data_IF_845209857632
#
_entry.id   IF_845209857632
#
_cell.length_a   1.000
_cell.length_b   1.000
_cell.length_c   1.000
_cell.angle_alpha   90.00
_cell.angle_beta   90.00
_cell.angle_gamma   90.00
#
_symmetry.space_group_name_H-M   'P 1'
#
loop_
_entity.id
_entity.type
_entity.pdbx_description
1 polymer ?
#
# COMPACT_ATOMS: atom_id res chain seq x y z
N UNK A 1 1.82 -7.70 -18.16
CA UNK A 1 1.60 -5.71 -17.93
C UNK A 1 0.50 -6.13 -16.82
N UNK A 2 0.08 -5.10 -15.58
CA UNK A 2 -0.55 -4.60 -14.54
C UNK A 2 -2.14 -5.05 -15.33
N UNK A 3 -2.88 -5.60 -14.49
CA UNK A 3 -4.85 -5.14 -15.32
C UNK A 3 -4.53 -3.88 -14.81
N UNK A 4 -5.78 -3.70 -15.49
CA UNK A 4 -6.18 -2.21 -14.83
C UNK A 4 -7.03 -2.07 -13.44
N UNK A 5 -6.93 -3.19 -13.21
CA UNK A 5 -8.14 -3.46 -11.51
C UNK A 5 -6.86 -2.65 -10.66
N UNK A 6 -5.46 -3.39 -11.08
CA UNK A 6 -4.54 -3.58 -9.96
C UNK A 6 -4.06 -1.76 -9.89
N UNK A 7 -4.15 -1.45 -11.17
CA UNK A 7 -3.59 0.04 -11.10
C UNK A 7 -4.32 1.20 -10.66
N UNK A 8 -5.86 0.65 -10.67
CA UNK A 8 -7.33 1.29 -9.99
C UNK A 8 -6.89 1.09 -8.72
N UNK A 9 -6.76 -0.50 -7.84
CA UNK A 9 -6.40 0.25 -6.56
C UNK A 9 -5.49 0.41 -5.99
N UNK A 10 -4.24 0.42 -6.87
CA UNK A 10 -3.23 1.83 -6.80
C UNK A 10 -3.31 2.46 -6.76
N UNK A 11 -3.56 3.25 -7.29
CA UNK A 11 -3.73 4.58 -7.82
C UNK A 11 -4.97 5.07 -6.74
N UNK A 12 -6.03 4.22 -6.21
CA UNK A 12 -7.04 5.29 -4.99
C UNK A 12 -6.48 4.61 -3.07
N UNK A 13 -5.91 3.89 -3.65
CA UNK A 13 -5.49 3.17 -1.58
C UNK A 13 -4.25 3.70 -1.73
N UNK A 14 -2.88 3.99 -2.68
CA UNK A 14 -1.38 4.13 -2.73
C UNK A 14 -0.94 3.13 -2.18
N UNK A 15 -1.69 1.26 -2.36
CA UNK A 15 -0.94 0.40 -2.04
C UNK A 15 -1.80 -0.37 -2.78
N UNK A 16 -1.29 -1.87 -3.15
CA UNK A 16 -1.84 -3.52 -3.42
C UNK A 16 -1.29 -4.16 -2.61
N UNK A 17 -1.71 -5.17 -2.59
CA UNK A 17 -1.86 -6.26 -1.86
C UNK A 17 -1.48 -7.85 -3.06
N UNK A 18 -0.37 -8.28 -2.94
CA UNK A 18 -0.52 -9.82 -3.88
C UNK A 18 -0.17 -10.91 -3.22
N UNK A 19 -1.32 -11.70 -3.01
CA UNK A 19 -1.18 -12.57 -2.72
C UNK A 19 -0.38 -14.34 -3.19
N UNK A 20 0.15 -14.94 -2.39
CA UNK A 20 0.31 -16.39 -3.02
C UNK A 20 1.45 -15.98 -3.57
N UNK A 21 2.58 -15.17 -3.61
CA UNK A 21 3.17 -14.84 -4.34
C UNK A 21 4.25 -15.73 -4.50
N UNK A 22 4.88 -16.25 -3.08
CA UNK A 22 5.96 -17.28 -2.52
C UNK A 22 4.74 -18.42 -2.12
N UNK A 23 5.23 -19.73 -1.99
CA UNK A 23 5.10 -21.08 -1.68
C UNK A 23 4.90 -20.98 0.10
N UNK A 24 4.12 -21.96 0.99
CA UNK A 24 5.00 -22.16 2.25
C UNK A 24 6.00 -22.42 2.38
N UNK A 25 7.02 -23.04 1.33
CA UNK A 25 8.03 -23.92 1.58
C UNK A 25 9.02 -22.94 1.08
N UNK A 26 9.34 -21.81 0.32
CA UNK A 26 9.87 -20.69 0.30
C UNK A 26 10.05 -20.01 1.30
N UNK A 27 8.75 -19.64 1.76
CA UNK A 27 8.24 -19.08 3.59
C UNK A 27 8.87 -19.15 4.47
N UNK A 28 9.15 -20.78 4.56
CA UNK A 28 9.65 -21.81 5.78
C UNK A 28 11.48 -21.53 4.98
N UNK A 29 11.89 -21.63 4.56
CA UNK A 29 13.07 -21.40 3.79
C UNK A 29 13.75 -20.11 4.67
N UNK A 30 12.47 -18.69 3.82
CA UNK A 30 13.53 -17.89 4.17
C UNK A 30 13.06 -17.42 5.67
N UNK A 31 12.40 -18.11 6.53
CA UNK A 31 12.06 -18.09 7.92
C UNK A 31 13.73 -18.65 8.82
N UNK A 32 14.05 -20.08 7.94
CA UNK A 32 15.09 -20.88 8.65
C UNK A 32 16.47 -19.66 8.67
N UNK A 33 16.61 -19.16 7.22
CA UNK A 33 17.64 -18.50 6.97
C UNK A 33 17.50 -17.03 8.08
N UNK A 34 16.43 -16.64 8.64
CA UNK A 34 15.92 -15.56 9.45
C UNK A 34 16.43 -15.88 10.80
N UNK A 35 16.40 -17.18 10.93
CA UNK A 35 16.41 -17.49 12.47
C UNK A 35 18.55 -18.10 12.48
N UNK A 36 18.76 -18.51 11.28
CA UNK A 36 20.28 -18.60 11.63
C UNK A 36 20.73 -17.38 11.80
N UNK A 37 20.62 -15.97 11.40
CA UNK A 37 20.97 -14.49 11.32
C UNK A 37 20.93 -14.16 12.29
N UNK A 38 20.25 -14.19 13.13
CA UNK A 38 18.89 -13.53 14.16
C UNK A 38 20.28 -13.15 15.40
N UNK A 39 21.44 -13.52 15.40
CA UNK A 39 22.67 -13.20 16.17
C UNK A 39 23.50 -12.10 15.73
N UNK A 40 22.95 -12.04 14.67
CA UNK A 40 23.04 -10.38 14.32
C UNK A 40 22.02 -9.26 14.74
N UNK A 41 21.39 -9.66 14.83
CA UNK A 41 20.16 -8.73 14.90
C UNK A 41 20.01 -7.44 15.83
N UNK A 42 19.69 -6.51 15.96
CA UNK A 42 19.93 -5.48 16.39
C UNK A 42 18.56 -4.75 16.78
N UNK A 43 18.09 -4.90 18.34
CA UNK A 43 16.98 -4.50 18.96
C UNK A 43 17.03 -2.69 19.46
N UNK A 44 15.65 -1.93 18.67
CA UNK A 44 15.88 -0.89 18.94
C UNK A 44 15.47 -0.50 19.80
N UNK A 45 16.17 -0.37 21.29
CA UNK A 45 15.41 -0.36 22.79
C UNK A 45 16.18 1.20 23.19
N UNK A 46 16.79 2.08 22.63
CA UNK A 46 17.70 3.31 23.23
C UNK A 46 16.38 3.94 22.89
N UNK A 47 15.46 5.42 23.62
CA UNK A 47 14.34 6.10 23.14
C UNK A 47 14.99 6.94 21.89
N UNK A 48 16.14 7.22 21.96
CA UNK A 48 16.78 7.99 20.55
C UNK A 48 16.18 7.36 19.72
N UNK A 49 16.63 5.43 19.15
CA UNK A 49 16.50 5.12 18.31
C UNK A 49 15.18 4.58 17.49
N UNK A 50 14.03 5.03 18.82
CA UNK A 50 12.70 4.03 19.13
C UNK A 50 12.22 4.79 17.75
N UNK A 51 10.74 4.29 17.13
CA UNK A 51 10.29 5.20 16.09
C UNK A 51 8.89 5.80 16.23
N UNK A 52 9.00 5.74 17.85
CA UNK A 52 7.31 5.36 18.37
C UNK A 52 7.47 6.38 19.95
N UNK A 53 6.23 7.39 20.23
CA UNK A 53 6.50 8.16 21.47
C UNK A 53 5.66 7.49 22.43
N UNK A 54 7.05 7.19 23.75
CA UNK A 54 6.32 6.35 24.48
C UNK A 54 5.08 6.78 25.47
N UNK A 55 4.02 5.73 26.33
CA UNK A 55 3.06 6.23 26.25
C UNK A 55 1.73 6.11 25.51
N UNK A 56 2.09 5.82 24.10
CA UNK A 56 1.66 5.87 23.09
C UNK A 56 0.73 4.39 22.77
N UNK A 57 -0.14 4.31 22.20
CA UNK A 57 -0.23 3.33 21.67
C UNK A 57 0.52 2.17 20.64
N UNK A 58 0.89 2.79 20.00
CA UNK A 58 2.34 2.66 19.37
C UNK A 58 3.82 2.41 19.87
N UNK A 59 3.62 3.12 21.55
CA UNK A 59 4.87 2.70 22.10
C UNK A 59 5.35 1.28 22.35
N UNK A 60 4.29 0.54 22.02
CA UNK A 60 4.19 -1.03 22.54
C UNK A 60 4.15 -1.09 24.33
N UNK A 61 5.01 -1.88 24.77
CA UNK A 61 5.31 -1.94 25.91
C UNK A 61 5.87 -0.62 26.65
N UNK A 62 6.84 -0.20 25.87
CA UNK A 62 7.65 0.78 26.00
C UNK A 62 9.11 -0.04 26.75
N UNK A 63 9.52 -1.41 26.65
CA UNK A 63 10.68 -2.07 27.07
C UNK A 63 11.32 -2.35 25.70
N UNK A 64 10.32 -3.59 25.06
CA UNK A 64 10.83 -4.09 24.17
C UNK A 64 11.14 -3.00 22.63
N UNK A 65 11.65 -3.15 21.72
CA UNK A 65 12.20 -2.56 20.51
C UNK A 65 11.63 -3.30 19.13
N UNK A 66 11.81 -2.47 17.64
CA UNK A 66 11.72 -3.32 17.03
C UNK A 66 13.27 -4.28 16.70
N UNK A 67 13.10 -5.49 16.11
CA UNK A 67 15.07 -5.82 15.92
C UNK A 67 14.82 -5.61 13.99
N UNK A 68 15.81 -5.13 13.87
CA UNK A 68 16.85 -4.89 12.62
C UNK A 68 17.20 -5.92 12.39
N UNK A 69 17.32 -6.52 11.26
CA UNK A 69 18.31 -7.23 10.80
C UNK A 69 18.56 -7.59 9.15
N UNK A 70 19.82 -6.99 9.18
CA UNK A 70 20.37 -6.27 7.94
C UNK A 70 20.98 -7.53 7.01
N UNK A 71 21.62 -7.20 5.81
CA UNK A 71 22.35 -8.46 4.67
C UNK A 71 21.62 -9.29 4.30
N UNK A 72 20.16 -9.39 4.24
CA UNK A 72 19.42 -10.75 3.90
C UNK A 72 19.83 -10.81 2.40
N UNK A 73 20.99 -10.12 1.26
CA UNK A 73 21.58 -10.27 0.33
C UNK A 73 22.34 -10.40 0.40
N UNK A 74 23.38 -10.58 1.36
CA UNK A 74 24.55 -11.29 1.59
C UNK A 74 25.09 -12.68 2.71
N UNK A 75 23.76 -13.38 2.66
CA UNK A 75 24.30 -15.07 3.33
C UNK A 75 24.28 -15.62 2.81
N UNK A 76 24.80 -15.59 1.73
CA UNK A 76 25.05 -17.13 0.16
C UNK A 76 24.02 -17.34 -0.03
N UNK A 77 23.80 -18.88 0.14
CA UNK A 77 22.83 -19.29 -0.48
C UNK A 77 21.52 -19.10 0.34
N UNK A 78 21.49 -18.96 1.58
CA UNK A 78 20.36 -18.05 1.97
C UNK A 78 19.50 -16.79 1.50
N UNK A 79 20.78 -16.43 0.88
CA UNK A 79 19.94 -15.03 0.12
C UNK A 79 19.12 -15.23 -1.21
N UNK A 80 19.21 -16.80 -1.12
CA UNK A 80 18.67 -16.61 -2.59
C UNK A 80 16.62 -16.58 -2.93
N UNK A 81 15.93 -16.66 -1.49
CA UNK A 81 14.88 -16.05 -1.42
C UNK A 81 14.74 -14.64 -1.59
N UNK A 82 15.67 -13.96 -0.66
CA UNK A 82 15.21 -12.69 -1.23
C UNK A 82 15.86 -11.99 -1.96
N UNK A 83 16.84 -12.38 -2.77
CA UNK A 83 17.12 -12.28 -4.43
C UNK A 83 15.95 -12.54 -5.04
N UNK A 84 15.08 -13.44 -4.78
CA UNK A 84 14.20 -13.34 -5.81
C UNK A 84 12.80 -12.53 -5.57
N UNK A 85 12.86 -11.96 -4.53
CA UNK A 85 11.95 -10.58 -4.33
C UNK A 85 12.38 -9.65 -5.30
N UNK A 86 13.44 -9.28 -5.53
CA UNK A 86 13.81 -8.15 -6.21
C UNK A 86 13.27 -8.33 -7.91
N UNK A 87 13.14 -9.51 -8.71
CA UNK A 87 12.60 -9.72 -10.54
C UNK A 87 11.94 -10.53 -9.87
N UNK A 88 11.42 -11.32 -9.03
CA UNK A 88 9.84 -12.37 -8.92
C UNK A 88 9.20 -12.07 -10.68
N UNK A 89 8.97 -13.00 -11.05
CA UNK A 89 8.03 -12.92 -12.61
C UNK A 89 6.60 -12.36 -11.95
N UNK A 90 5.82 -12.65 -10.72
CA UNK A 90 4.69 -12.11 -10.27
C UNK A 90 5.07 -10.75 -9.77
N UNK A 91 6.14 -10.17 -9.32
CA UNK A 91 6.35 -8.66 -8.91
C UNK A 91 6.57 -7.53 -10.30
N UNK A 92 7.57 -7.93 -11.06
CA UNK A 92 8.35 -7.64 -11.80
C UNK A 92 7.16 -6.47 -12.74
N UNK A 93 6.09 -6.94 -13.38
CA UNK A 93 4.92 -6.06 -13.63
C UNK A 93 4.86 -4.90 -12.99
N UNK A 94 4.58 -4.84 -11.75
CA UNK A 94 4.16 -3.97 -10.73
C UNK A 94 5.50 -3.37 -10.80
N UNK A 95 6.40 -3.78 -10.65
CA UNK A 95 7.50 -2.57 -10.29
C UNK A 95 8.03 -2.14 -11.62
N UNK A 96 7.82 -2.82 -12.96
CA UNK A 96 7.77 -1.56 -14.69
C UNK A 96 6.54 -0.71 -14.44
N UNK A 97 5.49 -1.17 -14.40
CA UNK A 97 4.20 -0.03 -14.21
C UNK A 97 4.56 0.65 -13.16
N UNK A 98 4.75 0.89 -11.74
CA UNK A 98 4.49 1.42 -10.85
C UNK A 98 6.00 2.15 -10.87
N UNK A 99 6.51 1.49 -10.55
CA UNK A 99 8.13 2.43 -10.97
C UNK A 99 9.05 2.71 -11.87
N UNK A 100 9.01 1.82 -13.01
CA UNK A 100 9.42 2.05 -13.97
C UNK A 100 10.11 0.85 -14.66
N UNK A 101 10.79 0.71 -16.06
CA UNK A 101 11.42 -0.20 -16.29
C UNK A 101 12.87 0.63 -16.01
N UNK A 102 13.98 -0.26 -15.25
CA UNK A 102 15.07 0.25 -15.20
C UNK A 102 15.13 0.77 -13.37
N UNK A 103 13.97 0.23 -12.73
CA UNK A 103 13.95 0.14 -11.46
C UNK A 103 15.42 -0.04 -10.47
N UNK A 104 15.39 0.78 -9.49
CA UNK A 104 17.01 0.25 -8.83
C UNK A 104 16.68 0.12 -7.67
N UNK A 105 17.25 -0.38 -6.53
CA UNK A 105 17.05 -0.38 -5.14
C UNK A 105 17.43 0.96 -4.87
N UNK A 106 16.72 1.39 -3.60
CA UNK A 106 17.17 3.14 -3.11
C UNK A 106 18.07 2.80 -1.74
N UNK A 107 17.78 1.50 -1.05
CA UNK A 107 18.47 0.89 0.09
C UNK A 107 18.68 -0.28 0.21
N UNK A 108 19.64 -0.28 1.09
CA UNK A 108 19.81 -2.45 1.43
C UNK A 108 18.51 -2.70 2.05
N UNK A 109 17.92 -3.85 1.64
CA UNK A 109 16.23 -4.50 2.07
C UNK A 109 17.03 -5.23 3.39
N UNK A 110 16.63 -5.19 4.79
CA UNK A 110 16.47 -5.59 6.05
C UNK A 110 15.38 -6.66 6.53
N UNK A 111 15.19 -7.54 7.14
CA UNK A 111 13.72 -8.32 8.23
C UNK A 111 13.87 -6.80 9.29
N UNK A 112 12.76 -6.71 9.24
CA UNK A 112 11.54 -6.60 10.31
C UNK A 112 11.35 -7.44 11.19
N UNK A 113 12.10 -7.73 12.47
CA UNK A 113 11.15 -9.06 13.12
C UNK A 113 10.77 -7.64 14.57
N UNK A 114 9.36 -8.56 14.96
CA UNK A 114 8.92 -8.32 16.25
C UNK A 114 8.48 -9.34 17.23
N UNK A 115 8.72 -8.54 18.40
CA UNK A 115 7.82 -9.48 19.40
C UNK A 115 6.39 -9.29 20.38
N UNK A 116 5.99 -9.72 20.77
CA UNK A 116 4.60 -9.45 21.05
C UNK A 116 5.34 -8.11 22.20
N UNK A 117 4.39 -7.06 22.27
CA UNK A 117 4.66 -5.74 22.89
C UNK A 117 5.54 -4.80 21.86
N UNK A 118 6.36 -5.27 21.30
CA UNK A 118 7.29 -4.31 20.41
C UNK A 118 6.75 -3.09 20.17
N UNK A 119 7.41 -2.00 20.30
CA UNK A 119 6.93 -0.56 19.48
C UNK A 119 6.40 -0.79 17.67
N UNK A 120 5.54 -0.08 17.78
CA UNK A 120 4.99 -0.26 16.33
C UNK A 120 5.93 0.83 15.27
N UNK A 121 5.56 1.88 14.41
CA UNK A 121 6.51 2.95 13.66
C UNK A 121 5.22 4.16 13.38
N UNK A 122 6.06 4.91 13.42
CA UNK A 122 5.45 6.58 13.70
C UNK A 122 4.82 6.50 11.68
N UNK A 123 3.59 6.94 11.59
CA UNK A 123 3.12 7.20 10.45
C UNK A 123 4.26 8.34 9.66
N UNK A 124 4.48 7.88 8.52
CA UNK A 124 5.12 8.38 7.75
C UNK A 124 5.92 8.29 6.17
N UNK A 125 6.18 9.58 5.43
CA UNK A 125 6.07 8.91 3.63
C UNK A 125 5.13 10.43 3.36
N UNK A 126 4.58 10.27 2.11
CA UNK A 126 4.10 11.16 1.25
C UNK A 126 4.76 12.12 0.69
N UNK A 127 4.06 13.35 -0.02
CA UNK A 127 4.99 14.32 -0.79
C UNK A 127 5.26 15.26 -0.54
N UNK A 128 5.01 15.52 0.83
CA UNK A 128 4.87 16.80 1.80
C UNK A 128 5.69 16.46 3.06
N UNK A 129 6.92 16.83 3.07
CA UNK A 129 7.82 17.14 4.22
C UNK A 129 7.04 17.54 5.58
N UNK A 130 6.75 16.94 6.58
CA UNK A 130 5.90 17.12 7.74
C UNK A 130 6.37 18.32 8.74
N UNK A 131 7.56 18.35 8.68
CA UNK A 131 8.22 19.68 9.48
C UNK A 131 8.24 20.95 8.47
N UNK A 132 8.53 21.23 7.58
CA UNK A 132 9.12 22.21 6.37
C UNK A 132 7.83 22.72 5.59
N UNK A 133 6.60 21.29 5.36
CA UNK A 133 5.84 21.46 4.55
C UNK A 133 6.01 21.45 3.10
N UNK A 134 7.07 21.38 2.63
CA UNK A 134 7.97 21.58 1.66
C UNK A 134 7.55 20.30 0.59
N UNK A 135 7.29 20.54 -0.58
CA UNK A 135 7.24 19.50 -1.62
C UNK A 135 8.23 18.36 -2.10
N UNK A 136 8.61 17.41 -1.64
CA UNK A 136 9.36 16.36 -1.80
C UNK A 136 8.95 15.59 -3.03
N UNK A 137 9.81 15.92 -3.86
CA UNK A 137 9.83 15.49 -5.47
C UNK A 137 10.49 13.55 -5.58
N UNK A 138 10.95 13.38 -4.80
CA UNK A 138 11.58 12.16 -4.75
C UNK A 138 10.63 10.92 -3.86
N UNK A 139 9.29 11.62 -3.40
CA UNK A 139 8.55 10.57 -2.53
C UNK A 139 6.73 10.61 -4.09
N UNK A 140 7.16 11.71 -4.83
CA UNK A 140 6.25 11.79 -5.60
C UNK A 140 5.51 10.43 -6.44
N UNK A 141 4.35 10.61 -6.46
CA UNK A 141 3.37 9.95 -7.29
C UNK A 141 2.97 10.81 -8.03
N UNK A 142 2.80 10.53 -9.62
CA UNK A 142 1.67 11.12 -10.51
C UNK A 142 1.34 9.97 -11.61
N UNK A 143 0.15 10.41 -12.18
CA UNK A 143 -0.51 9.80 -13.62
C UNK A 143 -0.23 10.64 -14.89
N UNK A 144 0.37 10.39 -15.93
CA UNK A 144 0.56 10.89 -16.63
C UNK A 144 0.37 10.05 -18.39
N UNK A 145 -0.03 10.74 -18.91
CA UNK A 145 -0.95 9.83 -20.17
C UNK A 145 -1.38 8.12 -20.19
N UNK A 146 -1.77 7.90 -18.83
CA UNK A 146 -2.42 6.71 -18.37
C UNK A 146 -1.28 5.39 -18.31
N UNK A 147 -0.07 6.38 -17.64
CA UNK A 147 1.41 5.57 -16.91
C UNK A 147 1.06 6.18 -15.70
N UNK A 148 1.36 5.88 -14.52
CA UNK A 148 1.64 5.47 -13.28
C UNK A 148 2.95 5.88 -13.01
N UNK A 149 3.55 6.80 -12.08
CA UNK A 149 4.67 6.63 -11.61
C UNK A 149 4.97 7.31 -10.51
N UNK A 150 6.06 6.39 -9.59
CA UNK A 150 6.29 6.50 -8.02
C UNK A 150 7.54 6.37 -8.29
N UNK A 151 7.99 7.47 -7.58
CA UNK A 151 9.81 7.45 -7.64
C UNK A 151 10.89 7.25 -6.44
N UNK A 152 9.38 6.63 -5.71
CA UNK A 152 9.93 5.51 -4.76
C UNK A 152 8.68 4.31 -4.70
N UNK A 153 8.85 3.28 -4.34
CA UNK A 153 7.89 2.19 -4.43
C UNK A 153 8.83 1.06 -2.90
N UNK A 154 8.31 1.36 -2.14
CA UNK A 154 7.91 0.46 -0.86
C UNK A 154 7.26 -0.94 -1.18
N UNK A 155 8.19 -2.03 -0.99
CA UNK A 155 7.75 -3.33 -1.39
C UNK A 155 8.12 -4.12 0.10
N UNK A 156 6.57 -4.76 1.18
CA UNK A 156 6.49 -5.50 2.33
C UNK A 156 6.32 -6.76 2.04
N UNK A 157 7.51 -8.07 2.15
CA UNK A 157 7.01 -9.26 1.97
C UNK A 157 6.96 -9.96 3.46
N UNK A 158 5.22 -10.22 4.13
CA UNK A 158 5.10 -10.65 5.26
C UNK A 158 5.22 -12.19 4.77
N UNK A 159 6.34 -12.68 5.91
CA UNK A 159 6.95 -13.81 6.19
C UNK A 159 6.19 -14.60 7.41
N UNK A 160 5.29 -13.90 8.29
CA UNK A 160 4.46 -14.30 9.25
C UNK A 160 2.91 -14.11 8.71
N UNK A 161 2.22 -15.00 9.31
CA UNK A 161 0.69 -14.66 9.17
C UNK A 161 0.14 -13.04 9.86
N UNK A 162 -0.35 -12.67 9.80
CA UNK A 162 -0.71 -10.82 10.45
C UNK A 162 -2.50 -10.96 10.58
N UNK A 163 -2.49 -11.59 11.69
CA UNK A 163 -3.92 -11.71 11.70
C UNK A 163 -4.67 -10.27 12.37
N UNK A 164 -5.60 -10.00 12.82
CA UNK A 164 -6.85 -9.09 13.21
C UNK A 164 -5.92 -8.65 14.53
N UNK A 165 -5.46 -8.06 15.22
CA UNK A 165 -4.88 -7.64 16.15
C UNK A 165 -3.52 -8.21 16.47
N UNK A 166 -2.84 -8.58 15.63
CA UNK A 166 -1.42 -9.51 15.16
C UNK A 166 -0.50 -8.27 15.52
N UNK A 167 -1.08 -6.73 14.60
CA UNK A 167 -0.19 -6.15 14.21
C UNK A 167 0.11 -6.19 13.11
N UNK A 168 0.68 -5.04 12.03
CA UNK A 168 1.37 -5.14 10.96
C UNK A 168 1.66 -4.05 10.31
N UNK A 169 1.92 -4.04 8.66
CA UNK A 169 1.52 -2.61 8.00
C UNK A 169 -0.15 -1.77 8.19
N UNK A 170 0.47 -0.73 8.22
CA UNK A 170 -0.95 0.07 8.51
C UNK A 170 -0.56 1.45 7.37
N UNK A 171 -1.43 1.81 6.61
CA UNK A 171 -1.53 2.75 6.01
C UNK A 171 -2.48 4.16 5.62
N UNK A 172 -2.29 4.89 5.59
CA UNK A 172 -3.30 5.77 5.51
C UNK A 172 -3.80 5.53 3.80
N UNK A 173 -4.58 5.42 3.44
CA UNK A 173 -5.28 5.35 2.09
C UNK A 173 -5.16 6.76 1.53
N UNK A 174 -4.71 6.78 -0.10
CA UNK A 174 -5.16 7.92 -0.74
C UNK A 174 -6.70 8.95 -0.51
N UNK A 175 -6.39 10.10 -1.60
CA UNK A 175 -7.23 11.16 -1.29
C UNK A 175 -8.35 11.19 -1.41
N UNK A 176 -9.00 10.47 -0.68
CA UNK A 176 -10.36 10.75 0.42
C UNK A 176 -10.81 9.62 1.31
N UNK A 177 -10.73 10.16 2.21
CA UNK A 177 -10.99 9.70 3.71
C UNK A 177 -11.65 9.01 3.49
N UNK A 178 -11.19 7.91 5.03
CA UNK A 178 -11.93 7.10 5.75
C UNK A 178 -12.33 4.85 5.13
N UNK A 179 -11.94 4.23 6.42
CA UNK A 179 -11.73 3.02 6.51
C UNK A 179 -11.97 2.11 5.70
N UNK A 180 -12.12 0.61 5.87
CA UNK A 180 -12.01 -0.84 5.15
C UNK A 180 -14.09 -0.87 4.59
N UNK A 181 -13.56 -1.63 3.63
CA UNK A 181 -15.15 -1.93 3.27
C UNK A 181 -15.96 -0.68 2.71
N UNK A 182 -15.94 0.21 2.81
CA UNK A 182 -16.90 1.70 2.51
C UNK A 182 -16.06 2.52 2.29
N UNK A 183 -16.69 3.56 0.82
CA UNK A 183 -15.91 4.53 0.47
C UNK A 183 -17.22 6.07 1.00
N UNK A 184 -17.68 5.42 2.87
CA UNK A 184 -18.09 6.47 3.21
C UNK A 184 -17.71 8.08 4.22
N UNK A 185 -17.91 8.88 4.53
CA UNK A 185 -17.91 9.92 5.51
C UNK A 185 -18.52 9.56 6.92
N UNK A 186 -18.05 9.58 7.66
CA UNK A 186 -18.11 9.40 9.22
C UNK A 186 -19.57 9.49 9.29
N UNK A 187 -20.26 8.70 10.53
CA UNK A 187 -21.45 8.58 10.92
C UNK A 187 -21.96 9.85 11.49
N UNK A 188 -23.55 10.08 10.21
CA UNK A 188 -24.14 11.35 10.66
C UNK A 188 -23.46 12.25 9.67
N UNK A 189 -22.34 12.67 9.03
CA UNK A 189 -21.98 13.21 8.16
C UNK A 189 -22.92 13.20 6.70
N UNK A 190 -24.04 11.94 6.86
CA UNK A 190 -24.99 11.82 5.46
C UNK A 190 -26.25 12.60 6.18
N UNK A 191 -26.09 12.97 7.34
CA UNK A 191 -28.13 13.29 7.91
C UNK A 191 -28.42 14.22 7.18
N UNK A 192 -29.55 14.51 6.84
CA UNK A 192 -30.36 15.55 6.43
C UNK A 192 -29.96 16.04 5.06
N UNK A 193 -29.01 15.55 4.59
CA UNK A 193 -28.54 15.74 3.33
C UNK A 193 -29.43 15.11 1.86
N UNK A 194 -29.60 16.21 1.10
CA UNK A 194 -30.46 16.07 -0.28
C UNK A 194 -29.62 14.68 -1.05
N UNK A 195 -30.01 14.61 -2.21
CA UNK A 195 -29.36 13.16 -2.85
C UNK A 195 -28.49 13.64 -3.73
N UNK A 196 -28.54 15.39 -4.05
CA UNK A 196 -27.70 16.41 -4.44
C UNK A 196 -26.21 16.37 -3.80
N UNK A 197 -26.73 17.01 -2.80
CA UNK A 197 -25.73 17.17 -1.30
C UNK A 197 -24.80 15.60 -1.06
N UNK A 198 -25.22 14.20 -1.67
CA UNK A 198 -24.82 13.52 -1.00
C UNK A 198 -24.15 12.56 -2.71
N UNK A 199 -24.23 13.24 -3.40
CA UNK A 199 -23.65 12.97 -4.82
C UNK A 199 -22.15 13.90 -4.82
N UNK A 200 -22.35 15.27 -4.12
CA UNK A 200 -20.79 15.77 -4.04
C UNK A 200 -20.50 15.12 -3.41
N UNK A 201 -20.78 14.65 -2.09
CA UNK A 201 -19.77 13.56 -1.17
C UNK A 201 -19.26 12.15 -1.53
N UNK A 202 -19.86 11.70 -2.93
CA UNK A 202 -19.17 10.91 -3.26
C UNK A 202 -17.43 11.11 -3.46
N UNK A 203 -16.93 9.95 -3.51
CA UNK A 203 -14.88 10.44 -3.98
C UNK A 203 -14.72 10.82 -5.62
N UNK A 204 -14.28 11.36 -5.54
CA UNK A 204 -13.49 11.77 -7.32
C UNK A 204 -13.06 10.91 -8.30
N UNK A 205 -14.43 9.53 -8.54
CA UNK A 205 -14.14 8.85 -9.32
C UNK A 205 -14.92 9.04 -11.05
N UNK A 206 -13.98 8.43 -11.68
CA UNK A 206 -14.19 8.80 -12.95
C UNK A 206 -15.42 8.40 -13.25
N UNK A 207 -16.37 8.77 -14.32
CA UNK A 207 -17.47 8.59 -15.14
C UNK A 207 -18.41 7.44 -15.35
N UNK A 208 -17.11 6.34 -15.52
CA UNK A 208 -16.99 5.23 -16.19
C UNK A 208 -18.51 3.96 -15.39
N UNK A 209 -18.02 4.68 -13.73
CA UNK A 209 -18.76 3.46 -12.96
C UNK A 209 -20.22 3.76 -12.60
N UNK A 210 -21.24 4.68 -13.60
CA UNK A 210 -22.30 4.92 -13.21
C UNK A 210 -23.15 5.88 -12.06
N UNK A 211 -22.21 6.25 -11.72
CA UNK A 211 -22.15 7.56 -10.66
C UNK A 211 -23.39 8.51 -10.51
N UNK A 212 -23.90 8.35 -9.16
CA UNK A 212 -24.83 9.73 -8.92
C UNK A 212 -24.38 11.12 -9.24
N UNK A 213 -24.50 11.77 -9.89
CA UNK A 213 -23.45 13.40 -10.17
C UNK A 213 -24.37 14.35 -9.95
N UNK A 214 -24.50 16.02 -9.87
CA UNK A 214 -24.68 16.81 -10.17
C UNK A 214 -25.24 17.74 -10.92
N UNK A 215 -26.16 17.70 -11.38
CA UNK A 215 -26.80 18.35 -12.51
C UNK A 215 -26.32 20.09 -12.39
N UNK A 216 -26.30 20.79 -13.57
CA UNK A 216 -26.24 22.40 -13.33
C UNK A 216 -27.60 22.74 -12.70
N UNK A 217 -28.72 22.39 -12.18
CA UNK A 217 -29.87 22.98 -11.74
C UNK A 217 -29.94 22.54 -10.24
N UNK A 218 -29.04 21.61 -9.95
CA UNK A 218 -28.85 21.31 -8.52
C UNK A 218 -30.28 19.70 -8.21
N UNK A 219 -30.25 19.12 -9.39
CA UNK A 219 -30.68 17.92 -9.51
C UNK A 219 -29.51 16.55 -9.62
N UNK A 220 -29.93 15.48 -9.54
CA UNK A 220 -28.93 14.17 -9.69
C UNK A 220 -29.09 13.95 -10.97
N UNK A 221 -27.92 13.10 -11.65
CA UNK A 221 -28.63 12.32 -12.48
C UNK A 221 -27.30 10.99 -12.55
N UNK A 222 -27.30 9.98 -13.36
CA UNK A 222 -26.68 9.33 -13.55
C UNK A 222 -26.26 8.82 -15.21
N UNK A 223 -24.69 9.53 -15.24
CA UNK A 223 -24.33 9.05 -16.69
C UNK A 223 -23.55 7.46 -17.28
N UNK A 224 -24.82 6.94 -17.92
CA UNK A 224 -24.34 5.45 -18.02
C UNK A 224 -23.99 5.50 -19.61
N UNK A 225 -23.18 4.19 -19.57
CA UNK A 225 -22.96 3.36 -20.67
C UNK A 225 -23.04 2.70 -21.56
N UNK A 226 -23.42 3.12 -22.57
CA UNK A 226 -24.82 2.28 -23.34
C UNK A 226 -24.24 0.44 -22.78
N UNK A 227 -25.58 -0.34 -22.65
CA UNK A 227 -25.16 -1.91 -23.30
C UNK A 227 -24.52 -2.71 -23.56
N UNK A 228 -24.58 -1.94 -25.06
CA UNK A 228 -23.13 -2.19 -26.43
C UNK A 228 -22.23 -2.24 -25.84
N UNK A 229 -21.60 -1.11 -25.37
CA UNK A 229 -20.53 -0.67 -24.95
C UNK A 229 -19.97 -1.33 -23.88
N UNK A 230 -20.31 -1.40 -22.29
CA UNK A 230 -20.19 -2.68 -21.71
C UNK A 230 -20.20 -3.52 -22.30
N UNK A 231 -20.86 -4.69 -22.66
CA UNK A 231 -20.52 -5.57 -23.33
C UNK A 231 -19.58 -6.21 -24.15
N UNK A 232 -19.09 -5.08 -25.12
CA UNK A 232 -18.08 -4.18 -26.03
C UNK A 232 -16.69 -4.52 -24.90
N UNK A 233 -16.75 -3.92 -24.33
CA UNK A 233 -15.64 -3.65 -22.92
C UNK A 233 -14.78 -4.87 -22.41
N UNK A 234 -16.29 -5.73 -21.95
CA UNK A 234 -16.57 -7.07 -21.27
C UNK A 234 -15.51 -8.14 -22.37
N UNK A 235 -16.05 -8.03 -23.90
CA UNK A 235 -15.58 -8.81 -24.63
C UNK A 235 -13.76 -8.67 -24.81
N UNK A 236 -13.27 -7.42 -25.35
CA UNK A 236 -12.50 -7.04 -25.50
C UNK A 236 -11.61 -6.90 -24.52
N UNK A 237 -11.53 -6.22 -23.05
CA UNK A 237 -10.81 -6.16 -21.90
C UNK A 237 -10.95 -6.90 -21.29
N UNK A 238 -12.26 -7.93 -20.67
CA UNK A 238 -11.91 -8.75 -19.29
C UNK A 238 -12.74 -7.64 -18.86
N UNK A 239 -13.27 -6.40 -18.63
CA UNK A 239 -13.90 -6.15 -17.74
C UNK A 239 -14.73 -4.96 -18.06
N UNK A 240 -15.77 -4.48 -17.26
CA UNK A 240 -16.82 -3.83 -17.12
C UNK A 240 -16.35 -2.49 -17.25
N UNK A 241 -15.52 -1.92 -17.08
CA UNK A 241 -14.72 -0.35 -16.73
C UNK A 241 -13.99 -0.02 -17.79
N UNK A 242 -13.68 -0.79 -18.75
CA UNK A 242 -12.57 -0.18 -20.05
C UNK A 242 -13.89 0.43 -21.00
#
# INVERSE_FOLDING_TARGET
>A
MLSDEDKYLFDLNGYIVIKGVFSPEEVAAANAAITDHMPSANERIEDSIRNTKRGTGMGGNGKDGRIDLGGVLQWGEQSKFFHSVLDHPKLVPYYHELCGKGYRMDHMPFCIVQNKGSEGFNLHGGTIDVSSGEYNHFLAYTYNHGQIRSNLLAVAVALCPHPEGGGGFCVVKGRSYMEEGNPMWPEGCYDGMTESQKAVMQPPFNARLDRVQLDGEGGTFVESRSKAKKDFDKKVFGTSYF
#
